data_IF_205474189872
#
_entry.id   IF_205474189872
#
_cell.length_a   1.000
_cell.length_b   1.000
_cell.length_c   1.000
_cell.angle_alpha   90.00
_cell.angle_beta   90.00
_cell.angle_gamma   90.00
#
_symmetry.space_group_name_H-M   'P 1'
#
loop_
_entity.id
_entity.type
_entity.pdbx_description
1 polymer ?
#
# COMPACT_ATOMS: atom_id res chain seq x y z
N UNK A 1 4.74 -3.12 18.20
CA UNK A 1 3.99 -2.62 17.90
C UNK A 1 3.22 -4.14 17.15
N UNK A 2 1.96 -4.00 17.07
CA UNK A 2 1.28 -5.30 16.09
C UNK A 2 2.08 -5.88 15.12
N UNK A 3 2.99 -7.25 14.93
CA UNK A 3 3.37 -7.57 13.79
C UNK A 3 2.69 -7.30 12.71
N UNK A 4 1.42 -7.60 12.24
CA UNK A 4 0.78 -7.29 11.28
C UNK A 4 0.25 -5.90 11.20
N UNK A 5 0.71 -4.75 12.06
CA UNK A 5 0.31 -3.37 11.62
C UNK A 5 2.19 -3.07 11.25
N UNK A 6 2.96 -3.47 11.95
CA UNK A 6 4.27 -3.31 11.17
C UNK A 6 4.83 -3.38 10.15
N UNK A 7 4.25 -4.75 9.13
CA UNK A 7 4.08 -5.02 8.26
C UNK A 7 3.53 -4.79 7.38
N UNK A 8 2.39 -3.72 7.44
CA UNK A 8 1.38 -3.77 6.64
C UNK A 8 1.57 -2.33 6.53
N UNK A 9 2.40 -1.40 7.43
CA UNK A 9 2.95 -0.04 6.73
C UNK A 9 4.26 -0.10 6.32
N UNK A 10 4.78 -1.23 6.58
CA UNK A 10 6.31 -1.10 5.66
C UNK A 10 5.96 -1.79 4.50
N UNK A 11 5.24 -2.28 4.05
CA UNK A 11 4.69 -2.68 2.85
C UNK A 11 4.05 -1.89 1.69
N UNK A 12 3.23 -1.16 2.72
CA UNK A 12 2.37 0.26 1.64
C UNK A 12 3.07 1.49 2.02
N UNK A 13 4.08 1.63 2.64
CA UNK A 13 5.00 3.12 2.94
C UNK A 13 4.74 3.85 1.76
N UNK A 14 5.37 3.39 0.00
CA UNK A 14 4.87 4.24 -1.11
C UNK A 14 3.91 3.93 -1.44
N UNK A 15 2.53 3.19 -1.39
CA UNK A 15 1.57 3.29 -1.78
C UNK A 15 0.74 4.63 -1.09
N UNK A 16 1.12 4.30 0.46
CA UNK A 16 0.57 6.02 0.95
C UNK A 16 1.25 7.23 0.20
N UNK A 17 1.80 7.41 -0.67
CA UNK A 17 2.02 8.99 -1.13
C UNK A 17 1.13 9.05 -2.42
N UNK A 18 0.93 7.33 -3.27
CA UNK A 18 0.41 7.30 -4.17
C UNK A 18 -0.81 7.65 -3.86
N UNK A 19 -1.67 7.13 -2.72
CA UNK A 19 -3.24 7.66 -2.18
C UNK A 19 -2.88 8.87 -2.21
N UNK A 20 -2.12 9.67 -1.51
CA UNK A 20 -1.69 11.16 -1.21
C UNK A 20 -2.46 11.46 -2.36
N UNK A 21 -1.40 11.73 -3.40
CA UNK A 21 -1.51 12.56 -4.46
C UNK A 21 -2.79 12.53 -5.59
N UNK A 22 -3.43 10.74 -5.07
CA UNK A 22 -4.16 10.63 -6.06
C UNK A 22 -5.64 11.39 -5.38
N UNK A 23 -5.91 11.35 -4.10
CA UNK A 23 -6.36 12.17 -3.59
C UNK A 23 -6.79 13.47 -3.73
N UNK A 24 -5.40 14.32 -3.83
CA UNK A 24 -5.07 15.74 -4.46
C UNK A 24 -5.65 15.80 -5.44
N UNK A 25 -5.56 15.13 -6.73
CA UNK A 25 -5.96 15.03 -7.66
C UNK A 25 -7.56 15.06 -7.85
N UNK A 26 -8.22 14.06 -7.08
CA UNK A 26 -9.52 13.55 -7.34
C UNK A 26 -10.29 15.38 -6.77
N UNK A 27 -9.30 15.60 -5.54
CA UNK A 27 -9.65 17.02 -4.81
C UNK A 27 -9.76 18.00 -5.72
N UNK A 28 -9.14 18.26 -6.65
CA UNK A 28 -8.90 19.73 -7.60
C UNK A 28 -9.56 19.36 -8.87
N UNK A 29 -9.69 18.18 -9.77
CA UNK A 29 -10.03 17.52 -10.92
C UNK A 29 -11.54 17.30 -10.53
N UNK A 30 -12.64 16.64 -9.44
CA UNK A 30 -13.58 16.04 -9.57
C UNK A 30 -14.45 16.70 -8.69
N UNK A 31 -13.73 17.14 -7.70
CA UNK A 31 -14.64 17.76 -6.35
C UNK A 31 -14.91 19.07 -6.95
N UNK A 32 -14.05 20.12 -7.05
CA UNK A 32 -14.32 21.49 -7.63
C UNK A 32 -15.04 21.32 -8.84
N UNK A 33 -15.43 20.88 -10.19
CA UNK A 33 -16.15 21.21 -10.60
C UNK A 33 -17.51 20.50 -10.17
N UNK A 34 -17.97 19.35 -9.00
CA UNK A 34 -18.90 19.20 -8.71
C UNK A 34 -19.70 19.96 -7.89
N UNK A 35 -18.51 20.66 -6.95
CA UNK A 35 -19.44 21.74 -5.45
C UNK A 35 -19.28 22.67 -6.42
N UNK A 36 -18.69 23.59 -7.15
CA UNK A 36 -19.35 24.93 -8.34
C UNK A 36 -20.16 24.55 -8.86
N UNK A 37 -20.39 23.87 -9.81
CA UNK A 37 -21.86 23.45 -10.50
C UNK A 37 -23.15 22.98 -9.59
N UNK A 38 -23.01 22.56 -8.32
CA UNK A 38 -23.70 22.55 -7.36
C UNK A 38 -23.95 23.97 -6.48
N UNK A 39 -23.04 24.81 -6.54
CA UNK A 39 -23.15 25.97 -6.00
C UNK A 39 -23.78 26.86 -7.21
N UNK A 40 -23.89 26.98 -8.52
CA UNK A 40 -24.67 27.55 -9.49
C UNK A 40 -25.95 27.42 -9.62
N UNK A 41 -25.88 25.88 -9.49
CA UNK A 41 -27.50 25.65 -9.63
C UNK A 41 -28.54 25.89 -8.65
N UNK A 42 -28.17 26.29 -7.20
CA UNK A 42 -29.13 26.62 -6.56
C UNK A 42 -28.74 28.24 -6.24
N UNK A 43 -28.47 29.24 -7.11
CA UNK A 43 -28.43 29.95 -6.58
C UNK A 43 -29.88 31.07 -6.81
N UNK A 44 -30.61 30.52 -8.06
CA UNK A 44 -32.19 30.96 -7.88
C UNK A 44 -33.04 30.23 -6.22
N UNK A 45 -32.52 29.48 -5.62
CA UNK A 45 -33.38 29.22 -4.26
C UNK A 45 -33.86 27.84 -4.52
N UNK A 46 -33.92 27.19 -5.69
CA UNK A 46 -34.36 25.72 -6.42
C UNK A 46 -33.17 24.95 -7.16
N UNK A 47 -32.89 24.46 -6.18
CA UNK A 47 -31.86 23.44 -7.64
C UNK A 47 -32.45 23.03 -9.36
N UNK A 48 -32.02 23.81 -9.97
CA UNK A 48 -31.77 23.22 -11.14
C UNK A 48 -30.70 22.27 -12.06
N UNK A 49 -31.50 21.08 -12.24
CA UNK A 49 -30.67 20.85 -12.80
C UNK A 49 -30.33 20.85 -14.24
N UNK A 50 -30.72 21.68 -14.84
CA UNK A 50 -30.05 22.07 -16.32
C UNK A 50 -28.71 22.65 -16.14
N UNK A 51 -28.95 23.70 -15.19
CA UNK A 51 -27.68 24.77 -14.95
C UNK A 51 -26.73 24.01 -14.56
N UNK A 52 -27.03 22.68 -13.70
CA UNK A 52 -25.98 22.08 -12.91
C UNK A 52 -24.98 21.39 -13.94
N UNK A 53 -25.75 20.30 -14.79
CA UNK A 53 -25.25 19.82 -15.96
C UNK A 53 -24.36 20.66 -16.78
N UNK A 54 -25.06 21.91 -17.12
CA UNK A 54 -23.98 22.51 -18.46
C UNK A 54 -23.21 23.21 -17.58
N UNK A 55 -23.42 23.82 -16.13
CA UNK A 55 -21.88 24.18 -15.47
C UNK A 55 -21.08 22.61 -15.16
N UNK A 56 -21.53 21.83 -15.11
CA UNK A 56 -20.68 20.73 -14.98
C UNK A 56 -19.51 20.26 -15.81
N UNK A 57 -20.18 20.14 -16.78
CA UNK A 57 -19.47 19.87 -18.21
C UNK A 57 -18.49 21.12 -18.78
N UNK A 58 -19.08 22.37 -18.61
CA UNK A 58 -17.70 23.54 -18.05
C UNK A 58 -16.86 23.43 -17.39
N UNK A 59 -16.77 23.17 -16.01
CA UNK A 59 -16.18 23.19 -15.07
C UNK A 59 -15.00 21.79 -15.07
N UNK A 60 -15.61 20.78 -15.46
CA UNK A 60 -14.81 19.43 -15.91
C UNK A 60 -13.62 19.93 -16.80
N UNK A 61 -13.94 20.69 -17.79
CA UNK A 61 -13.20 20.67 -18.98
C UNK A 61 -11.62 22.04 -18.68
N UNK A 62 -12.01 22.72 -17.67
CA UNK A 62 -11.50 23.60 -16.94
C UNK A 62 -11.00 23.62 -15.47
N UNK A 63 -10.50 22.57 -14.98
CA UNK A 63 -10.67 21.83 -13.38
C UNK A 63 -9.47 22.67 -12.69
N UNK A 64 -8.81 23.40 -12.98
CA UNK A 64 -7.75 24.08 -12.31
C UNK A 64 -8.09 25.57 -12.54
N UNK A 65 -9.32 26.47 -13.47
CA UNK A 65 -9.51 27.59 -13.42
C UNK A 65 -10.84 27.31 -12.04
N UNK A 66 -11.42 26.33 -12.53
CA UNK A 66 -12.94 26.49 -11.52
C UNK A 66 -12.43 26.36 -10.16
N UNK A 67 -11.21 25.33 -9.93
CA UNK A 67 -10.86 25.27 -8.29
C UNK A 67 -10.69 27.11 -7.92
N UNK A 68 -10.19 27.78 -8.60
CA UNK A 68 -10.25 29.25 -8.56
C UNK A 68 -10.95 29.93 -8.56
N UNK A 69 -11.75 29.50 -9.28
CA UNK A 69 -13.06 30.50 -9.43
C UNK A 69 -14.14 29.89 -7.69
N UNK A 70 -14.25 28.68 -6.88
CA UNK A 70 -14.71 28.29 -6.33
C UNK A 70 -14.08 29.60 -4.98
N UNK A 71 -13.27 30.33 -4.92
CA UNK A 71 -13.03 30.85 -3.61
C UNK A 71 -13.44 32.82 -3.98
N UNK A 72 -13.62 32.65 -5.26
CA UNK A 72 -14.21 34.04 -5.87
C UNK A 72 -15.46 34.27 -5.40
N UNK A 73 -16.14 32.94 -6.10
CA UNK A 73 -17.75 33.02 -6.34
C UNK A 73 -18.44 32.61 -5.14
N UNK A 74 -17.74 32.37 -3.73
CA UNK A 74 -17.80 31.94 -2.30
C UNK A 74 -18.70 30.50 -2.20
N UNK A 75 -18.13 29.90 -3.44
CA UNK A 75 -18.56 28.03 -3.38
C UNK A 75 -17.94 27.52 -2.44
N UNK A 76 -16.86 27.99 -1.91
CA UNK A 76 -15.83 27.34 -0.85
C UNK A 76 -16.87 26.45 0.76
N UNK A 77 -18.09 26.98 1.04
CA UNK A 77 -18.91 26.19 1.77
C UNK A 77 -19.36 24.85 1.03
N UNK A 78 -19.96 24.75 -0.05
CA UNK A 78 -19.89 23.66 -0.83
C UNK A 78 -18.79 22.85 -1.54
N UNK A 79 -17.65 23.41 -1.77
CA UNK A 79 -16.63 22.70 -2.10
C UNK A 79 -15.71 21.65 -0.88
N UNK A 80 -16.19 22.36 0.52
CA UNK A 80 -15.41 21.59 1.90
C UNK A 80 -16.69 20.56 2.03
N UNK A 81 -17.71 20.72 2.16
CA UNK A 81 -19.03 19.82 2.42
C UNK A 81 -18.84 18.37 1.34
N UNK A 82 -18.54 18.76 -0.14
CA UNK A 82 -18.20 17.90 -1.24
C UNK A 82 -17.00 17.22 -0.71
N UNK A 83 -16.19 17.96 -0.79
CA UNK A 83 -14.40 17.57 -0.05
C UNK A 83 -14.94 16.26 0.92
N UNK A 84 -15.18 16.46 2.18
CA UNK A 84 -15.19 15.73 3.14
C UNK A 84 -16.24 14.50 2.89
N UNK A 85 -17.50 14.62 1.90
CA UNK A 85 -17.90 13.31 1.87
C UNK A 85 -17.15 12.40 0.65
N UNK A 86 -16.48 13.04 0.11
CA UNK A 86 -15.65 12.29 -0.74
C UNK A 86 -14.52 11.93 0.15
N UNK A 87 -13.48 12.76 0.73
CA UNK A 87 -13.13 11.94 1.38
C UNK A 87 -12.87 10.77 2.24
N UNK A 88 -14.53 10.63 3.12
CA UNK A 88 -14.55 9.82 3.88
C UNK A 88 -14.94 8.23 2.76
N UNK A 89 -15.26 8.55 1.88
CA UNK A 89 -15.91 7.45 0.62
C UNK A 89 -14.41 6.93 0.18
N UNK A 90 -13.11 8.24 0.06
CA UNK A 90 -12.09 8.06 -0.21
C UNK A 90 -11.09 6.81 0.55
N UNK A 91 -10.99 7.16 2.03
CA UNK A 91 -10.64 6.75 3.05
C UNK A 91 -11.18 5.16 3.42
N UNK A 92 -12.53 5.08 3.36
CA UNK A 92 -12.60 4.07 3.80
C UNK A 92 -12.42 3.06 2.51
N UNK A 93 -11.87 3.09 1.56
CA UNK A 93 -11.28 2.01 0.07
C UNK A 93 -10.12 2.35 0.22
N UNK A 94 -9.71 3.16 1.03
CA UNK A 94 -8.22 3.01 1.41
C UNK A 94 -7.67 2.02 2.72
N UNK A 95 -8.65 1.96 3.53
CA UNK A 95 -8.67 1.62 4.77
C UNK A 95 -8.72 -0.42 4.20
N UNK A 96 -9.48 -0.70 3.83
CA UNK A 96 -10.60 -1.84 2.77
C UNK A 96 -8.50 -2.53 2.85
N UNK A 97 -8.34 -1.54 1.47
CA UNK A 97 -6.76 -2.14 0.77
C UNK A 97 -5.97 -2.41 1.53
N UNK A 98 -5.53 -1.20 2.49
CA UNK A 98 -4.88 -1.57 3.93
C UNK A 98 -5.05 -2.79 4.74
N UNK A 99 -5.94 -2.62 5.04
CA UNK A 99 -6.55 -4.22 6.15
C UNK A 99 -6.13 -5.27 5.45
N UNK A 100 -6.34 -5.49 3.93
CA UNK A 100 -6.08 -7.03 3.31
C UNK A 100 -4.73 -6.89 2.64
N UNK A 101 -3.94 -5.64 2.96
CA UNK A 101 -2.43 -5.77 2.93
C UNK A 101 -1.41 -6.41 3.77
N UNK A 102 -2.16 -6.43 5.12
CA UNK A 102 -1.49 -6.62 6.37
C UNK A 102 -1.05 -8.13 5.96
N UNK A 103 0.54 -8.75 6.87
CA UNK A 103 0.68 -9.96 6.61
C UNK A 103 -0.16 -10.92 7.31
N UNK A 104 -0.56 -12.09 6.99
CA UNK A 104 -1.17 -13.11 7.28
C UNK A 104 -0.64 -13.80 8.51
N UNK A 105 1.20 -13.96 8.25
CA UNK A 105 1.78 -14.77 9.47
C UNK A 105 3.53 -13.55 9.98
N UNK A 106 3.44 -13.54 10.70
CA UNK A 106 4.84 -13.04 11.42
C UNK A 106 6.04 -13.08 10.22
N UNK A 107 5.94 -14.59 9.51
CA UNK A 107 7.30 -14.66 8.46
C UNK A 107 7.04 -14.25 6.88
N UNK A 108 6.06 -13.62 7.09
CA UNK A 108 5.51 -12.93 5.38
C UNK A 108 6.72 -12.16 4.96
N UNK A 109 7.30 -12.07 3.55
CA UNK A 109 8.13 -11.57 3.14
C UNK A 109 9.79 -11.86 3.86
N UNK A 110 9.73 -13.03 5.11
CA UNK A 110 11.03 -13.21 5.25
C UNK A 110 11.45 -14.24 3.93
N UNK A 111 13.05 -14.26 3.46
CA UNK A 111 13.65 -15.03 2.71
C UNK A 111 13.63 -16.27 3.71
N UNK A 112 13.11 -17.62 3.73
CA UNK A 112 13.41 -18.49 4.28
C UNK A 112 14.18 -19.39 3.30
N UNK A 113 15.64 -18.98 3.67
CA UNK A 113 16.91 -19.23 3.55
C UNK A 113 17.11 -21.18 3.31
N UNK A 114 17.96 -21.80 2.50
CA UNK A 114 17.99 -23.10 2.90
C UNK A 114 17.90 -23.89 3.87
N UNK A 115 17.56 -23.31 5.14
CA UNK A 115 16.84 -23.72 6.35
C UNK A 115 15.88 -24.69 6.22
N UNK A 116 14.95 -24.22 5.27
CA UNK A 116 13.86 -25.13 4.91
C UNK A 116 13.83 -26.66 4.29
N UNK A 117 14.99 -26.22 3.51
CA UNK A 117 15.49 -27.55 2.63
C UNK A 117 15.77 -28.55 3.63
N UNK A 118 16.38 -28.09 4.75
CA UNK A 118 17.15 -29.02 5.56
C UNK A 118 15.99 -30.05 6.63
N UNK A 119 15.00 -29.52 6.94
CA UNK A 119 13.69 -30.06 7.68
C UNK A 119 12.98 -31.02 6.35
N UNK A 120 12.88 -31.43 5.64
CA UNK A 120 12.27 -32.18 4.83
C UNK A 120 12.53 -32.14 2.89
N UNK A 121 14.10 -31.71 2.67
CA UNK A 121 14.32 -31.99 1.69
C UNK A 121 15.16 -33.58 1.53
N UNK A 122 16.12 -33.85 0.36
CA UNK A 122 17.31 -34.62 0.50
C UNK A 122 18.46 -34.54 1.98
N UNK A 123 17.69 -35.46 2.89
CA UNK A 123 18.68 -35.29 4.41
C UNK A 123 19.80 -35.98 3.59
N UNK A 124 20.72 -35.61 4.11
CA UNK A 124 22.47 -36.89 3.96
C UNK A 124 22.00 -37.14 5.15
N UNK A 125 21.78 -38.63 5.57
CA UNK A 125 21.71 -39.12 6.77
C UNK A 125 22.59 -38.49 7.73
N UNK A 126 21.76 -38.28 8.61
CA UNK A 126 22.69 -37.66 9.78
C UNK A 126 24.19 -38.21 9.85
N UNK A 127 25.18 -37.09 9.31
CA UNK A 127 26.60 -37.93 9.13
C UNK A 127 26.95 -37.32 10.66
N UNK A 128 27.79 -38.42 11.66
CA UNK A 128 27.49 -37.64 12.65
C UNK A 128 28.63 -36.48 13.25
N UNK A 129 27.97 -35.79 14.19
CA UNK A 129 28.47 -34.47 14.64
C UNK A 129 29.97 -34.17 15.13
N UNK A 130 30.45 -35.58 14.76
CA UNK A 130 31.89 -35.04 15.56
C UNK A 130 32.85 -35.63 14.14
N UNK A 131 32.24 -35.29 13.19
CA UNK A 131 33.05 -35.99 11.64
C UNK A 131 32.13 -35.46 10.21
N UNK A 132 31.70 -34.40 10.58
CA UNK A 132 31.03 -33.42 9.22
C UNK A 132 31.12 -31.79 9.56
N UNK A 133 30.93 -31.26 8.23
CA UNK A 133 30.88 -30.04 8.27
C UNK A 133 29.48 -29.70 8.38
N UNK A 134 29.54 -28.45 9.81
CA UNK A 134 27.76 -28.10 10.21
C UNK A 134 26.88 -27.53 8.59
N UNK A 135 26.05 -27.67 8.17
CA UNK A 135 24.96 -26.91 7.31
C UNK A 135 24.61 -26.58 8.09
N UNK A 136 23.63 -26.82 9.25
CA UNK A 136 22.40 -26.48 10.17
C UNK A 136 22.04 -26.76 11.08
N UNK A 137 21.44 -26.66 11.96
CA UNK A 137 21.73 -27.20 13.40
C UNK A 137 21.11 -28.67 12.99
N UNK A 138 21.83 -29.40 13.30
CA UNK A 138 21.50 -31.22 13.49
C UNK A 138 21.91 -31.48 11.89
N UNK A 139 22.11 -30.78 11.12
CA UNK A 139 22.64 -31.05 9.57
C UNK A 139 24.04 -31.28 9.77
N UNK A 140 24.91 -32.03 9.36
CA UNK A 140 25.99 -32.29 8.90
C UNK A 140 26.38 -32.98 8.11
N UNK A 141 27.57 -32.44 6.73
CA UNK A 141 28.21 -32.53 5.39
C UNK A 141 29.43 -33.72 5.65
N UNK A 142 29.36 -34.79 5.20
CA UNK A 142 30.20 -35.92 5.49
C UNK A 142 31.52 -35.61 4.51
N UNK A 143 33.01 -35.47 5.87
CA UNK A 143 34.11 -35.27 4.84
C UNK A 143 34.67 -36.33 3.84
N UNK A 144 34.40 -37.54 4.03
CA UNK A 144 34.91 -38.61 3.60
C UNK A 144 34.30 -38.57 2.03
N UNK A 145 33.29 -38.10 1.64
CA UNK A 145 32.88 -37.49 -0.07
C UNK A 145 33.53 -36.73 -0.56
N UNK A 146 33.97 -36.93 -1.48
CA UNK A 146 35.01 -36.36 -2.61
C UNK A 146 33.66 -35.29 -3.05
N UNK A 147 34.58 -34.07 -2.99
CA UNK A 147 33.94 -32.37 -3.23
C UNK A 147 33.27 -32.19 -2.31
N UNK A 148 32.69 -32.57 -1.04
CA UNK A 148 32.58 -32.29 0.09
C UNK A 148 33.29 -31.28 1.00
N UNK A 149 34.91 -31.46 1.03
CA UNK A 149 36.01 -30.77 1.83
C UNK A 149 36.40 -28.83 0.95
N UNK A 150 35.93 -28.69 -0.21
CA UNK A 150 36.07 -27.48 -1.07
C UNK A 150 34.82 -26.65 -0.86
N UNK A 151 33.69 -26.76 0.49
CA UNK A 151 32.25 -26.29 0.51
C UNK A 151 32.72 -25.48 1.65
N UNK A 152 32.39 -24.01 1.07
CA UNK A 152 32.32 -22.78 2.08
C UNK A 152 30.91 -22.45 2.99
N UNK A 153 30.70 -22.95 4.02
CA UNK A 153 29.22 -22.90 4.63
C UNK A 153 29.48 -21.35 4.74
N UNK A 154 28.63 -20.46 4.36
CA UNK A 154 28.71 -18.85 4.66
C UNK A 154 26.98 -18.91 5.64
N UNK A 155 27.37 -19.04 6.97
CA UNK A 155 26.57 -19.31 8.15
C UNK A 155 25.97 -17.26 7.77
N UNK A 156 24.41 -17.10 7.92
CA UNK A 156 24.31 -15.97 8.49
C UNK A 156 23.99 -15.31 9.32
N UNK A 157 25.01 -14.75 10.35
CA UNK A 157 24.75 -13.94 11.45
C UNK A 157 23.98 -13.57 11.44
N UNK A 158 22.55 -13.63 12.28
CA UNK A 158 21.34 -11.95 12.64
C UNK A 158 21.64 -12.10 13.98
N UNK A 159 22.37 -10.53 13.87
CA UNK A 159 21.98 -9.96 15.22
C UNK A 159 20.43 -9.55 15.00
N UNK A 160 19.71 -9.91 16.50
CA UNK A 160 18.71 -9.16 16.81
C UNK A 160 18.87 -8.36 17.67
#
# INVERSE_FOLDING_TARGET
MNYKVEGAIKRNRKNFIIFAILWIFIAIVFVSPIAYSYHMSIANGTFDLQIFIEMLIKSITNPFATFGSIFTEGAVGNYFSTLLIVTIFYSLFFFIGFVKSAPKNEYSDIEHGSSDWSQRGEQYKILDKNKGIVLAENNYLPVDKRGNVNVLVVGRIRFW
#
